data_IF_401238735050
#
_entry.id   IF_401238735050
#
_cell.length_a   1.000
_cell.length_b   1.000
_cell.length_c   1.000
_cell.angle_alpha   90.00
_cell.angle_beta   90.00
_cell.angle_gamma   90.00
#
_symmetry.space_group_name_H-M   'P 1'
#
loop_
_entity.id
_entity.type
_entity.pdbx_description
1 polymer ?
#
# COMPACT_ATOMS: atom_id res chain seq x y z
N UNK A 1 11.90 2.32 -10.85
CA UNK A 1 11.38 3.97 -10.73
C UNK A 1 11.22 4.87 -12.08
N UNK A 2 11.68 3.89 -13.40
CA UNK A 2 11.61 4.68 -14.96
C UNK A 2 10.06 4.77 -15.51
N UNK A 3 9.15 3.49 -14.90
CA UNK A 3 7.75 3.88 -14.99
C UNK A 3 6.96 4.98 -14.26
N UNK A 4 7.59 5.57 -13.19
CA UNK A 4 6.37 6.62 -12.42
C UNK A 4 6.79 7.90 -13.07
N UNK A 5 8.32 8.06 -14.01
CA UNK A 5 8.30 9.53 -14.98
C UNK A 5 7.16 9.64 -15.81
N UNK A 6 6.86 8.62 -16.23
CA UNK A 6 5.59 8.75 -17.34
C UNK A 6 4.15 9.08 -16.62
N UNK A 7 4.32 8.60 -15.42
CA UNK A 7 2.89 9.66 -14.68
C UNK A 7 2.60 10.77 -14.65
N UNK A 8 3.97 11.98 -15.18
CA UNK A 8 3.54 13.16 -15.36
C UNK A 8 3.40 13.60 -16.77
N UNK A 9 3.07 12.68 -17.41
CA UNK A 9 2.07 13.15 -18.78
C UNK A 9 0.81 13.37 -18.32
N UNK A 10 0.57 14.88 -18.73
CA UNK A 10 -1.37 15.29 -18.60
C UNK A 10 -2.56 14.50 -18.93
N UNK A 11 -2.03 12.71 -19.83
CA UNK A 11 -3.02 12.29 -20.59
C UNK A 11 -2.94 10.76 -20.73
N UNK A 12 -1.69 10.68 -20.98
CA UNK A 12 -1.04 9.25 -21.24
C UNK A 12 -1.02 7.97 -19.99
N UNK A 13 -0.69 8.88 -18.77
CA UNK A 13 -0.71 7.72 -17.48
C UNK A 13 -2.66 7.21 -17.37
N UNK A 14 -3.89 8.03 -17.33
CA UNK A 14 -4.83 8.10 -17.30
C UNK A 14 -5.08 6.73 -18.65
N UNK A 15 -5.13 7.20 -19.62
CA UNK A 15 -5.33 6.58 -20.84
C UNK A 15 -4.63 5.06 -20.77
N UNK A 16 -3.28 4.70 -20.57
CA UNK A 16 -3.15 3.16 -19.95
C UNK A 16 -3.51 2.36 -18.99
N UNK A 17 -3.82 3.21 -17.80
CA UNK A 17 -4.58 2.42 -16.74
C UNK A 17 -6.13 2.16 -17.20
N UNK A 18 -6.73 3.02 -18.31
CA UNK A 18 -8.27 2.89 -18.38
C UNK A 18 -8.24 1.76 -19.89
N UNK A 19 -6.88 1.75 -20.14
CA UNK A 19 -7.32 0.68 -21.96
C UNK A 19 -7.40 -0.93 -21.33
N UNK A 20 -7.73 -1.64 -21.96
CA UNK A 20 -8.36 -2.89 -22.53
C UNK A 20 -9.30 -3.42 -20.92
N UNK A 21 -9.93 -2.44 -20.80
CA UNK A 21 -10.95 -2.38 -19.48
C UNK A 21 -10.22 -2.87 -18.17
N UNK A 22 -9.39 -1.77 -18.06
CA UNK A 22 -8.46 -1.87 -16.99
C UNK A 22 -7.73 -2.95 -16.34
N UNK A 23 -7.59 -4.20 -17.59
CA UNK A 23 -6.15 -5.14 -17.54
C UNK A 23 -5.12 -4.64 -17.02
N UNK A 24 -4.12 -3.32 -16.46
CA UNK A 24 -3.39 -3.10 -15.52
C UNK A 24 -3.75 -3.29 -14.00
N UNK A 25 -4.59 -3.27 -13.78
CA UNK A 25 -4.84 -3.41 -12.20
C UNK A 25 -5.80 -4.95 -12.44
N UNK A 26 -6.30 -5.75 -13.67
CA UNK A 26 -6.16 -7.13 -13.05
C UNK A 26 -5.06 -7.81 -12.97
N UNK A 27 -3.93 -7.38 -13.73
CA UNK A 27 -2.92 -8.03 -13.64
C UNK A 27 -2.59 -7.43 -11.76
N UNK A 28 -1.94 -6.60 -11.42
CA UNK A 28 -1.91 -5.77 -10.03
C UNK A 28 -2.45 -6.59 -9.06
N UNK A 29 -3.64 -6.77 -9.06
CA UNK A 29 -4.61 -7.58 -8.24
C UNK A 29 -4.32 -9.05 -8.56
N UNK A 30 -3.60 -9.58 -9.21
CA UNK A 30 -2.92 -11.41 -9.40
C UNK A 30 -4.40 -12.33 -9.37
N UNK A 31 -4.24 -13.44 -9.06
CA UNK A 31 -4.80 -14.28 -8.46
C UNK A 31 -6.01 -13.61 -7.67
N UNK A 32 -7.47 -13.32 -7.78
CA UNK A 32 -8.39 -12.43 -7.21
C UNK A 32 -9.55 -13.12 -7.71
N UNK A 33 -10.45 -13.43 -7.05
CA UNK A 33 -11.84 -13.71 -7.37
C UNK A 33 -12.36 -12.87 -8.42
N UNK A 34 -13.17 -12.99 -9.24
CA UNK A 34 -13.18 -11.96 -11.02
C UNK A 34 -14.16 -10.82 -10.53
N UNK A 35 -15.38 -11.27 -9.27
CA UNK A 35 -16.04 -10.39 -8.62
C UNK A 35 -15.55 -9.24 -7.88
N UNK A 36 -14.39 -9.54 -7.20
CA UNK A 36 -13.37 -8.78 -6.39
C UNK A 36 -12.61 -7.57 -7.58
N UNK A 37 -11.92 -8.02 -8.50
CA UNK A 37 -11.60 -7.57 -9.87
C UNK A 37 -12.82 -6.41 -10.41
N UNK A 38 -14.00 -7.14 -10.43
CA UNK A 38 -15.01 -6.33 -11.33
C UNK A 38 -15.27 -4.96 -10.26
N UNK A 39 -15.11 -5.05 -8.82
CA UNK A 39 -15.35 -3.92 -7.97
C UNK A 39 -14.77 -3.06 -7.53
N UNK A 40 -13.34 -3.29 -7.84
CA UNK A 40 -12.40 -2.46 -8.36
C UNK A 40 -12.36 -1.52 -9.40
N UNK A 41 -12.37 -2.52 -10.62
CA UNK A 41 -12.10 -1.82 -12.13
C UNK A 41 -13.97 -0.69 -11.76
N UNK A 42 -15.25 -1.43 -11.28
CA UNK A 42 -16.05 -0.52 -11.16
C UNK A 42 -15.44 0.72 -10.23
N UNK A 43 -14.93 0.99 -9.29
CA UNK A 43 -14.19 2.03 -8.53
C UNK A 43 -13.25 2.88 -9.18
N UNK A 44 -12.79 2.24 -9.69
CA UNK A 44 -12.05 3.24 -11.12
C UNK A 44 -12.23 4.04 -11.83
N UNK A 45 -13.35 3.20 -13.03
CA UNK A 45 -14.50 3.57 -13.86
C UNK A 45 -15.35 5.12 -13.03
N UNK A 46 -15.16 5.12 -12.14
CA UNK A 46 -16.09 5.99 -11.42
C UNK A 46 -15.36 7.70 -11.98
N UNK A 47 -16.13 8.68 -12.06
CA UNK A 47 -15.60 9.76 -12.79
C UNK A 47 -14.77 10.60 -12.03
N UNK A 48 -13.12 11.09 -12.45
CA UNK A 48 -12.13 11.33 -11.49
C UNK A 48 -11.33 10.32 -10.89
N UNK A 49 -11.82 8.98 -10.61
CA UNK A 49 -11.55 7.92 -9.96
C UNK A 49 -9.81 7.69 -10.04
N UNK A 50 -9.53 7.23 -11.52
CA UNK A 50 -8.03 7.46 -12.25
C UNK A 50 -7.15 8.54 -12.34
N UNK A 51 -8.07 9.69 -12.02
CA UNK A 51 -6.74 10.90 -12.35
C UNK A 51 -6.49 11.26 -10.34
N UNK A 52 -7.21 10.76 -10.02
CA UNK A 52 -7.28 11.04 -8.48
C UNK A 52 -6.07 9.92 -7.72
N UNK A 53 -6.01 8.41 -8.35
CA UNK A 53 -5.27 7.36 -8.27
C UNK A 53 -4.22 7.86 -8.65
N UNK A 54 -3.65 8.51 -9.96
CA UNK A 54 -2.35 8.77 -10.74
C UNK A 54 -2.09 10.14 -10.11
N UNK A 55 -2.91 10.78 -9.46
CA UNK A 55 -2.21 11.89 -8.92
C UNK A 55 -1.33 11.92 -7.59
N UNK A 56 -1.38 10.84 -6.88
CA UNK A 56 -0.68 10.34 -6.04
C UNK A 56 1.06 9.97 -6.00
N UNK A 57 1.08 9.52 -7.48
CA UNK A 57 2.14 9.18 -8.15
C UNK A 57 2.93 10.73 -8.29
N UNK A 58 1.89 11.54 -9.22
CA UNK A 58 2.23 12.77 -8.81
C UNK A 58 2.60 13.70 -7.89
N UNK A 59 2.23 13.76 -7.20
CA UNK A 59 2.50 14.09 -5.79
C UNK A 59 4.24 13.93 -5.10
N UNK A 60 4.54 12.39 -5.30
CA UNK A 60 5.22 12.18 -4.96
C UNK A 60 6.78 12.78 -6.11
N UNK A 61 6.26 13.45 -6.70
CA UNK A 61 7.46 13.83 -7.56
C UNK A 61 7.90 15.26 -7.19
N UNK A 62 6.61 16.13 -6.93
CA UNK A 62 6.41 17.05 -6.40
C UNK A 62 7.43 17.08 -5.28
N UNK A 63 8.38 18.22 -5.62
CA UNK A 63 9.15 18.73 -4.50
C UNK A 63 9.06 19.38 -3.58
N UNK A 64 7.72 19.05 -2.64
CA UNK A 64 7.06 20.02 -1.49
C UNK A 64 8.59 20.36 -0.52
N UNK A 65 8.24 21.50 -0.71
CA UNK A 65 9.60 22.07 0.27
C UNK A 65 8.97 21.76 1.87
N UNK A 66 7.83 22.19 2.05
CA UNK A 66 7.44 21.48 3.24
C UNK A 66 7.72 20.00 3.91
N UNK A 67 8.09 19.16 2.93
CA UNK A 67 8.49 17.56 3.31
C UNK A 67 9.70 17.38 3.41
N UNK A 68 10.56 18.84 3.03
CA UNK A 68 12.00 18.47 3.63
C UNK A 68 12.79 18.93 4.50
N UNK A 69 11.42 19.29 5.84
CA UNK A 69 11.58 19.74 6.67
C UNK A 69 11.11 18.88 7.86
N UNK A 70 10.45 17.71 7.22
CA UNK A 70 10.08 16.83 7.97
C UNK A 70 11.02 15.50 8.61
N UNK A 71 11.08 16.08 10.12
CA UNK A 71 11.78 15.35 10.64
C UNK A 71 10.49 13.95 11.04
N UNK A 72 11.11 12.82 10.87
CA UNK A 72 10.87 11.86 11.34
C UNK A 72 10.95 11.64 12.63
N UNK A 73 10.47 12.07 13.50
CA UNK A 73 10.44 11.33 15.11
C UNK A 73 10.06 9.78 15.03
N UNK A 74 10.88 9.49 16.49
CA UNK A 74 10.37 7.97 16.77
C UNK A 74 9.46 7.63 17.77
N UNK A 75 8.23 6.91 16.83
CA UNK A 75 6.87 6.94 17.08
C UNK A 75 7.11 6.20 18.77
N UNK A 76 6.93 6.36 19.56
CA UNK A 76 6.86 5.88 21.23
C UNK A 76 5.17 5.45 21.33
N UNK A 77 4.52 5.90 20.22
CA UNK A 77 3.42 4.35 20.63
C UNK A 77 3.19 2.97 20.25
N UNK A 78 2.66 2.20 20.33
CA UNK A 78 2.77 0.75 19.81
C UNK A 78 2.50 0.84 18.92
N UNK A 79 3.07 -0.16 18.29
CA UNK A 79 2.99 -0.09 16.81
C UNK A 79 3.44 -1.26 16.28
N UNK A 80 2.98 -1.84 15.53
CA UNK A 80 2.30 -3.14 14.85
C UNK A 80 2.49 -2.88 13.03
N UNK A 81 3.57 -3.70 12.73
CA UNK A 81 3.90 -3.72 11.18
C UNK A 81 3.65 -5.34 11.08
N UNK A 82 2.32 -5.09 9.98
CA UNK A 82 2.27 -6.60 9.26
C UNK A 82 2.86 -6.74 7.59
N UNK A 83 3.94 -7.26 7.44
CA UNK A 83 4.34 -7.71 6.26
C UNK A 83 4.56 -8.96 5.42
N UNK A 84 4.04 -9.18 4.26
CA UNK A 84 4.22 -10.35 3.51
C UNK A 84 5.83 -10.53 2.52
N UNK A 85 6.30 -11.72 3.37
CA UNK A 85 7.32 -11.77 2.63
C UNK A 85 7.74 -11.94 1.08
N UNK A 86 6.54 -11.92 0.53
CA UNK A 86 6.55 -12.35 -1.18
C UNK A 86 6.55 -11.24 -1.65
N UNK A 87 6.28 -9.68 -1.55
CA UNK A 87 5.67 -8.79 -1.97
C UNK A 87 6.71 -8.30 -3.29
N UNK A 88 6.30 -8.22 -4.25
CA UNK A 88 6.82 -7.73 -5.52
C UNK A 88 6.66 -6.63 -5.57
N UNK A 89 6.37 -5.28 -4.89
CA UNK A 89 6.31 -3.82 -4.85
C UNK A 89 7.77 -3.48 -3.85
N UNK A 90 7.24 -3.56 -2.39
CA UNK A 90 8.16 -3.17 -1.01
C UNK A 90 9.12 -4.61 -0.76
N UNK A 91 10.37 -3.76 -0.60
CA UNK A 91 11.45 -4.85 0.01
C UNK A 91 11.23 -5.07 1.67
N UNK A 92 11.60 -6.49 1.64
CA UNK A 92 11.87 -6.46 3.55
C UNK A 92 12.19 -5.69 4.49
N UNK A 93 13.58 -4.87 3.68
CA UNK A 93 14.49 -3.96 3.97
C UNK A 93 13.41 -2.34 5.01
N UNK A 94 12.77 -2.36 4.21
CA UNK A 94 11.69 -1.30 4.10
C UNK A 94 10.77 -1.60 5.76
N UNK A 95 10.59 -2.56 5.98
CA UNK A 95 9.86 -3.06 7.58
C UNK A 95 10.97 -3.12 8.66
N UNK A 96 12.30 -3.15 7.90
CA UNK A 96 12.89 -3.56 8.95
C UNK A 96 13.87 -2.05 9.36
N UNK A 97 13.56 -1.22 8.47
CA UNK A 97 14.09 -0.18 8.55
C UNK A 97 12.90 0.56 9.19
N UNK A 98 11.71 0.44 8.86
CA UNK A 98 10.57 1.13 9.56
C UNK A 98 10.61 1.07 11.12
N UNK A 99 10.52 0.03 11.74
CA UNK A 99 10.40 -0.40 13.28
C UNK A 99 11.51 -0.16 14.35
N UNK A 100 13.28 0.02 13.26
CA UNK A 100 13.85 1.02 14.17
C UNK A 100 13.36 2.52 14.73
N UNK A 101 12.61 3.09 13.72
CA UNK A 101 11.65 4.40 14.06
C UNK A 101 10.37 4.09 15.31
N UNK A 102 10.11 2.88 15.52
CA UNK A 102 8.65 3.23 16.53
C UNK A 102 9.10 1.80 17.56
N UNK A 103 8.30 2.49 18.82
CA UNK A 103 8.08 1.65 19.55
C UNK A 103 7.25 0.48 19.52
N UNK A 104 7.62 -1.17 19.12
CA UNK A 104 6.75 -1.82 18.62
C UNK A 104 7.58 -3.21 17.71
N UNK A 105 6.57 -4.09 16.99
CA UNK A 105 7.56 -5.21 16.15
C UNK A 105 6.91 -5.44 14.80
N UNK A 106 7.33 -6.29 14.25
CA UNK A 106 7.49 -6.72 12.84
C UNK A 106 6.70 -8.31 12.84
N UNK A 107 5.30 -8.12 12.19
CA UNK A 107 5.06 -9.55 11.75
C UNK A 107 5.05 -10.11 10.35
N UNK A 108 6.19 -10.68 10.14
CA UNK A 108 6.33 -11.45 8.68
C UNK A 108 5.17 -12.67 8.70
N UNK A 109 4.60 -12.66 6.95
CA UNK A 109 3.85 -13.77 6.67
C UNK A 109 4.76 -14.48 5.59
N UNK A 110 5.25 -15.22 5.78
CA UNK A 110 6.00 -16.18 4.61
C UNK A 110 5.45 -16.38 3.38
N UNK A 111 4.04 -16.07 3.69
CA UNK A 111 3.52 -16.63 2.51
C UNK A 111 1.80 -16.13 2.45
N UNK A 112 2.04 -14.64 2.21
CA UNK A 112 2.21 -13.20 1.84
C UNK A 112 2.52 -12.79 1.06
N UNK A 113 2.18 -11.82 0.04
CA UNK A 113 3.05 -10.55 -0.70
C UNK A 113 2.41 -9.69 -0.13
N UNK A 114 1.79 -8.27 -1.37
CA UNK A 114 1.45 -7.14 -1.02
C UNK A 114 -0.08 -6.62 -0.19
N UNK A 115 -1.06 -8.04 -0.59
CA UNK A 115 -2.09 -7.74 0.08
C UNK A 115 -2.17 -8.58 0.74
N UNK A 116 -1.49 -8.13 1.94
CA UNK A 116 -1.07 -9.40 3.39
C UNK A 116 -3.10 -9.34 4.36
N UNK A 117 -3.96 -8.37 4.05
CA UNK A 117 -5.06 -8.65 4.69
C UNK A 117 -6.12 -9.13 3.83
N UNK A 118 -6.05 -9.19 2.48
CA UNK A 118 -6.54 -9.99 1.72
C UNK A 118 -6.27 -11.76 2.11
N UNK A 119 -4.31 -11.78 1.58
CA UNK A 119 -3.99 -13.01 1.56
C UNK A 119 -3.79 -13.88 2.91
N UNK A 120 -3.62 -13.51 3.33
CA UNK A 120 -4.16 -13.41 4.87
C UNK A 120 -5.24 -13.08 6.28
N UNK A 121 -5.93 -12.57 5.98
CA UNK A 121 -7.05 -12.11 6.46
C UNK A 121 -7.35 -12.59 7.53
N UNK A 122 -7.57 -13.74 8.07
CA UNK A 122 -7.52 -14.80 9.40
C UNK A 122 -6.76 -13.77 10.28
N UNK A 123 -5.33 -14.40 9.85
CA UNK A 123 -4.07 -14.03 10.67
C UNK A 123 -3.83 -12.96 11.10
N UNK A 124 -3.93 -11.79 9.86
CA UNK A 124 -4.19 -10.43 9.82
C UNK A 124 -5.22 -9.77 11.10
N UNK A 125 -6.64 -10.15 11.15
CA UNK A 125 -7.31 -9.74 11.40
C UNK A 125 -7.03 -10.62 13.51
N UNK A 126 -6.73 -11.57 13.58
CA UNK A 126 -6.04 -12.03 14.87
C UNK A 126 -4.96 -11.48 15.32
N UNK A 127 -3.81 -10.58 14.54
CA UNK A 127 -2.79 -9.92 14.76
C UNK A 127 -3.36 -8.59 15.22
N UNK A 128 -4.41 -8.37 14.64
CA UNK A 128 -4.93 -6.83 14.96
C UNK A 128 -5.82 -6.89 16.47
N UNK A 129 -6.45 -7.85 16.76
CA UNK A 129 -7.48 -8.31 17.86
C UNK A 129 -6.03 -8.35 19.15
N UNK A 130 -5.09 -9.09 18.66
CA UNK A 130 -4.08 -9.20 20.36
C UNK A 130 -3.24 -7.84 20.30
N UNK A 131 -3.36 -7.16 19.25
CA UNK A 131 -2.44 -5.59 19.43
C UNK A 131 -2.97 -4.67 20.48
N UNK A 132 -4.65 -4.83 19.56
CA UNK A 132 -5.06 -3.88 20.62
C UNK A 132 -5.69 -4.47 22.38
N UNK A 133 -5.77 -5.65 22.50
CA UNK A 133 -5.81 -5.81 23.68
C UNK A 133 -4.83 -5.73 24.66
N UNK A 134 -3.59 -6.16 23.92
CA UNK A 134 -2.69 -5.99 24.73
C UNK A 134 -2.42 -4.15 25.26
N UNK A 135 -2.55 -3.41 24.03
CA UNK A 135 -2.45 -1.94 23.97
C UNK A 135 -3.39 -1.40 25.27
N UNK A 136 -4.50 -2.25 25.60
CA UNK A 136 -5.36 -1.41 26.87
C UNK A 136 -4.96 -1.91 27.81
N UNK A 137 -4.02 -2.87 27.97
CA UNK A 137 -3.15 -3.32 29.38
C UNK A 137 -2.20 -2.76 29.43
N UNK A 138 -1.95 -0.87 28.60
CA UNK A 138 -0.44 -0.45 29.05
C UNK A 138 -1.16 0.82 29.38
N UNK A 139 -2.56 0.96 29.19
CA UNK A 139 -2.82 2.33 29.63
C UNK A 139 -3.45 2.62 30.74
#
# INVERSE_FOLDING_TARGET
MRYMVSFQSPKLPEAVLKANDFELIDKALGPSQADVKEVVKHSFSQPGAVTAAINYYRALWRKDERLRDLHFRYLNTPTLIVWGQRDPYLTLKLAQLSILQAFGRVEYLADAGHWVHRERAERVNDLMQQFFKNTEALC
#
